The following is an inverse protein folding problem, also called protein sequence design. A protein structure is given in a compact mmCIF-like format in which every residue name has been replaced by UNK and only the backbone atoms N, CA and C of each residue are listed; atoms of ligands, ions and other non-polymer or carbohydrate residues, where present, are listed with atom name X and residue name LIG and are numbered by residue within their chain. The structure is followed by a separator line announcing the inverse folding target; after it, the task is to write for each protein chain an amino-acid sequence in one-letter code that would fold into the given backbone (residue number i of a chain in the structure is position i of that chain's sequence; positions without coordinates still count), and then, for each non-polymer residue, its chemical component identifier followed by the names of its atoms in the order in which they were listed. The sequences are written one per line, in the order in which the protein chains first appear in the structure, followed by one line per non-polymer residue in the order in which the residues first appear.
data_IF_019392201561
#
_entry.id   IF_019392201561
#
_cell.length_a   1.000
_cell.length_b   1.000
_cell.length_c   1.000
_cell.angle_alpha   90.00
_cell.angle_beta   90.00
_cell.angle_gamma   90.00
#
_symmetry.space_group_name_H-M   'P 1'
#
loop_
_entity.id
_entity.type
_entity.pdbx_description
1 polymer ?
#
# COMPACT_ATOMS: atom_id res chain seq x y z
N UNK A 1 26.56 -0.89 -14.72
CA UNK A 1 25.35 -0.27 -15.32
C UNK A 1 24.29 -0.31 -13.84
N UNK A 2 23.89 1.10 -13.66
CA UNK A 2 22.81 0.35 -12.27
C UNK A 2 21.44 -0.17 -12.78
N UNK A 3 20.36 -0.58 -11.92
CA UNK A 3 19.09 -0.52 -12.52
C UNK A 3 17.91 0.21 -13.11
N UNK A 4 18.86 1.75 -13.12
CA UNK A 4 17.92 2.76 -13.52
C UNK A 4 18.62 2.90 -15.04
N UNK A 5 19.70 2.67 -15.32
CA UNK A 5 20.33 2.61 -16.36
C UNK A 5 19.64 1.61 -17.53
N UNK A 6 19.59 0.31 -17.00
CA UNK A 6 18.96 -0.85 -17.54
C UNK A 6 17.55 -0.41 -17.88
N UNK A 7 16.62 -0.08 -17.21
CA UNK A 7 15.42 0.06 -17.67
C UNK A 7 15.34 1.52 -18.26
N UNK A 8 16.14 2.30 -18.43
CA UNK A 8 16.26 3.57 -19.44
C UNK A 8 16.62 2.80 -21.15
N UNK A 9 17.90 1.67 -21.28
CA UNK A 9 17.92 1.16 -22.09
C UNK A 9 16.94 -0.02 -22.72
N UNK A 10 15.95 -0.30 -21.74
CA UNK A 10 14.86 -0.88 -22.59
C UNK A 10 13.96 -0.16 -22.97
N UNK A 11 13.43 1.34 -22.75
CA UNK A 11 12.47 2.21 -22.87
C UNK A 11 13.16 2.60 -24.27
N UNK A 12 14.25 2.85 -24.59
CA UNK A 12 15.00 3.44 -25.68
C UNK A 12 15.25 2.08 -27.47
N UNK A 13 15.70 1.08 -26.48
CA UNK A 13 15.99 0.06 -27.45
C UNK A 13 15.75 -1.60 -26.88
N UNK A 14 14.60 -1.42 -26.53
CA UNK A 14 13.70 -2.77 -26.23
C UNK A 14 15.07 -4.04 -25.48
N UNK A 15 15.83 -3.19 -24.84
CA UNK A 15 17.25 -3.91 -24.00
C UNK A 15 16.26 -5.13 -23.44
N UNK A 16 16.86 -6.45 -23.38
CA UNK A 16 16.58 -7.41 -22.78
C UNK A 16 16.64 -7.51 -20.89
N UNK A 17 17.91 -7.06 -20.64
CA UNK A 17 18.29 -6.62 -19.11
C UNK A 17 17.32 -5.56 -18.43
N UNK A 18 16.61 -4.65 -19.17
CA UNK A 18 15.99 -3.63 -18.57
C UNK A 18 14.91 -4.45 -18.47
N UNK A 19 13.78 -5.09 -19.36
CA UNK A 19 13.00 -5.70 -19.23
C UNK A 19 13.14 -6.63 -18.11
N UNK A 20 13.85 -7.61 -17.93
CA UNK A 20 13.81 -8.39 -17.06
C UNK A 20 14.37 -7.76 -15.26
N UNK A 21 14.52 -6.28 -15.76
CA UNK A 21 14.31 -5.26 -13.97
C UNK A 21 13.03 -4.98 -13.85
N UNK A 22 12.44 -4.64 -14.63
CA UNK A 22 11.12 -4.36 -14.64
C UNK A 22 10.44 -5.48 -13.84
N UNK A 23 10.52 -6.89 -14.86
CA UNK A 23 9.11 -7.58 -14.41
C UNK A 23 10.12 -8.44 -13.02
N UNK A 24 11.02 -8.39 -12.45
CA UNK A 24 11.63 -8.30 -11.44
C UNK A 24 10.63 -7.24 -10.26
N UNK A 25 10.66 -6.01 -10.23
CA UNK A 25 10.06 -5.20 -9.59
C UNK A 25 8.34 -5.61 -9.69
N UNK A 26 8.32 -5.61 -10.83
CA UNK A 26 7.04 -5.96 -10.80
C UNK A 26 6.32 -7.33 -10.01
N UNK A 27 7.24 -8.59 -9.94
CA UNK A 27 6.52 -9.51 -9.63
C UNK A 27 7.06 -9.26 -7.76
N UNK A 28 7.68 -8.82 -7.29
CA UNK A 28 8.03 -8.43 -5.91
C UNK A 28 6.76 -7.16 -5.48
N UNK A 29 6.65 -6.05 -6.32
CA UNK A 29 5.10 -5.53 -5.79
C UNK A 29 4.08 -6.82 -5.98
N UNK A 30 3.60 -6.96 -6.96
CA UNK A 30 2.32 -8.07 -7.01
C UNK A 30 2.40 -9.23 -5.62
N UNK A 31 3.50 -9.49 -5.33
CA UNK A 31 4.14 -10.53 -4.33
C UNK A 31 3.14 -10.58 -3.05
N UNK A 32 3.12 -8.63 -2.77
CA UNK A 32 2.54 -8.51 -1.36
C UNK A 32 1.44 -8.67 -1.42
N UNK A 33 0.70 -9.01 -0.11
CA UNK A 33 -0.04 -9.50 0.46
C UNK A 33 -1.10 -9.31 -0.26
N UNK A 34 -1.40 -7.84 0.08
CA UNK A 34 -2.04 -6.83 -0.20
C UNK A 34 -2.91 -7.66 -1.86
N UNK A 35 -1.94 -8.13 -2.69
CA UNK A 35 -2.30 -8.37 -3.85
C UNK A 35 -2.54 -9.48 -4.40
N UNK A 36 -2.36 -10.71 -3.51
CA UNK A 36 -2.71 -11.82 -3.38
C UNK A 36 -3.61 -12.44 -4.36
N UNK A 37 -4.61 -12.16 -4.42
CA UNK A 37 -5.80 -12.31 -5.64
C UNK A 37 -5.60 -12.21 -6.33
N UNK A 38 -4.65 -11.58 -6.96
CA UNK A 38 -3.73 -11.23 -8.29
C UNK A 38 -3.02 -11.77 -8.92
N UNK A 39 -2.55 -12.67 -8.04
CA UNK A 39 -0.94 -13.36 -7.78
C UNK A 39 -0.94 -14.45 -9.08
N UNK A 40 -2.31 -15.64 -9.04
CA UNK A 40 -1.95 -16.54 -10.21
C UNK A 40 -2.22 -15.88 -11.45
N UNK A 41 -2.86 -14.39 -12.02
CA UNK A 41 -2.82 -13.97 -13.29
C UNK A 41 -1.49 -13.17 -13.32
N UNK A 42 -0.49 -12.98 -12.68
CA UNK A 42 1.00 -12.25 -12.81
C UNK A 42 1.20 -12.17 -13.80
N UNK A 43 1.57 -13.11 -14.60
CA UNK A 43 1.87 -13.12 -16.38
C UNK A 43 1.68 -12.23 -17.13
N UNK A 44 -0.05 -12.53 -17.44
CA UNK A 44 -0.61 -11.99 -18.07
C UNK A 44 -0.60 -10.53 -17.64
N UNK A 45 -1.23 -9.82 -16.20
CA UNK A 45 -1.02 -8.80 -15.95
C UNK A 45 0.44 -7.92 -15.93
N UNK A 46 1.42 -8.58 -16.35
CA UNK A 46 2.76 -8.12 -16.58
C UNK A 46 3.02 -7.84 -17.81
N UNK A 47 2.22 -8.99 -18.52
CA UNK A 47 2.26 -8.67 -20.35
C UNK A 47 1.56 -7.11 -20.47
N UNK A 48 0.15 -7.02 -20.07
CA UNK A 48 -0.79 -5.93 -19.82
C UNK A 48 -0.53 -4.65 -19.52
N UNK A 49 0.52 -4.48 -18.32
CA UNK A 49 0.99 -3.51 -17.82
C UNK A 49 2.49 -3.05 -18.75
N UNK A 50 3.43 -4.35 -19.27
CA UNK A 50 4.20 -3.91 -20.74
C UNK A 50 3.35 -2.98 -21.75
N UNK A 51 2.61 -3.73 -22.43
CA UNK A 51 1.84 -4.09 -23.29
C UNK A 51 1.13 -2.53 -23.43
N UNK A 52 0.24 -2.07 -22.81
CA UNK A 52 -1.09 -0.89 -22.19
C UNK A 52 -0.48 -0.01 -21.70
N UNK A 53 0.41 0.02 -20.84
CA UNK A 53 0.89 1.07 -19.74
C UNK A 53 2.05 1.77 -20.17
N UNK A 54 3.06 0.94 -20.21
CA UNK A 54 4.91 1.13 -20.30
C UNK A 54 5.02 1.45 -21.92
N UNK A 55 4.77 0.36 -23.02
CA UNK A 55 5.58 0.52 -24.22
C UNK A 55 4.88 1.58 -25.02
N UNK A 56 3.31 1.96 -24.81
CA UNK A 56 2.96 3.15 -25.33
C UNK A 56 3.77 4.67 -25.06
N UNK A 57 3.76 4.58 -23.32
CA UNK A 57 4.40 5.63 -23.42
C UNK A 57 6.24 6.12 -23.09
N UNK A 58 6.45 4.96 -23.53
CA UNK A 58 8.13 4.74 -23.50
C UNK A 58 8.94 5.53 -24.34
N UNK A 59 8.72 6.94 -24.83
CA UNK A 59 8.98 7.53 -25.91
C UNK A 59 8.97 9.01 -24.87
N UNK A 60 7.90 9.57 -24.10
CA UNK A 60 7.88 10.17 -23.46
C UNK A 60 8.45 10.11 -22.10
N UNK A 61 8.50 8.76 -21.31
CA UNK A 61 8.97 8.43 -20.16
C UNK A 61 10.88 8.86 -20.79
N UNK A 62 11.43 8.25 -21.51
CA UNK A 62 12.60 8.32 -22.15
C UNK A 62 13.09 9.30 -22.25
N UNK A 63 12.12 10.78 -22.70
CA UNK A 63 12.39 11.47 -23.11
C UNK A 63 12.71 12.60 -21.76
N UNK A 64 11.49 12.32 -20.57
CA UNK A 64 11.71 13.05 -19.65
C UNK A 64 13.14 12.50 -18.49
N UNK A 65 13.41 11.19 -18.86
CA UNK A 65 14.82 10.90 -18.13
C UNK A 65 16.27 10.81 -18.81
N UNK A 66 16.51 11.48 -19.89
CA UNK A 66 17.30 11.94 -20.89
C UNK A 66 18.63 12.60 -20.40
N UNK A 67 18.49 13.36 -19.45
CA UNK A 67 19.55 14.18 -18.39
C UNK A 67 19.87 13.55 -17.61
N UNK A 68 19.00 12.83 -16.84
CA UNK A 68 19.19 11.73 -15.76
C UNK A 68 18.29 10.87 -15.57
N UNK A 69 19.14 9.68 -15.44
CA UNK A 69 17.71 8.82 -15.14
C UNK A 69 17.88 8.52 -13.27
N UNK A 70 18.15 9.23 -12.65
CA UNK A 70 17.99 9.53 -10.94
C UNK A 70 16.14 9.76 -11.15
N UNK A 71 15.79 8.64 -10.06
CA UNK A 71 14.06 8.56 -9.72
C UNK A 71 13.34 8.18 -10.94
N UNK A 72 14.09 7.15 -12.01
CA UNK A 72 12.90 6.33 -13.39
C UNK A 72 12.87 5.26 -12.48
N UNK A 73 13.53 4.52 -11.83
CA UNK A 73 13.35 3.19 -10.70
C UNK A 73 11.59 3.80 -10.00
N UNK A 74 11.63 4.56 -9.22
CA UNK A 74 10.61 5.29 -8.59
C UNK A 74 9.44 5.37 -9.33
N UNK A 75 9.86 6.16 -10.34
CA UNK A 75 8.41 6.14 -11.47
C UNK A 75 8.25 5.04 -11.86
N UNK A 76 9.15 4.03 -12.34
CA UNK A 76 8.26 2.67 -12.59
C UNK A 76 7.64 1.84 -12.15
N UNK A 77 8.35 1.89 -10.34
CA UNK A 77 7.31 1.07 -9.08
C UNK A 77 6.25 2.13 -9.33
N UNK A 78 6.07 2.85 -8.79
CA UNK A 78 4.80 3.66 -9.01
C UNK A 78 3.78 3.42 -9.88
N UNK A 79 4.43 3.51 -11.49
CA UNK A 79 3.42 3.01 -12.40
C UNK A 79 2.88 1.47 -12.11
N UNK A 80 3.55 0.38 -11.65
CA UNK A 80 3.48 -0.67 -11.42
C UNK A 80 2.42 -0.76 -10.17
N UNK A 81 2.51 0.10 -8.81
CA UNK A 81 1.61 0.06 -8.27
C UNK A 81 0.30 0.45 -8.45
N UNK A 82 0.36 1.50 -9.64
CA UNK A 82 -1.05 2.27 -9.67
C UNK A 82 -1.91 1.47 -10.74
N UNK A 83 -1.15 0.42 -11.47
CA UNK A 83 -1.87 -0.54 -12.18
C UNK A 83 -2.25 -1.45 -11.77
N UNK A 84 -1.60 -2.07 -10.64
CA UNK A 84 -2.12 -3.16 -9.41
C UNK A 84 -3.25 -3.03 -8.66
N UNK A 85 -3.26 -1.70 -8.13
CA UNK A 85 -4.42 -0.98 -7.99
C UNK A 85 -5.61 -1.05 -8.63
N UNK A 86 -5.52 -0.51 -10.12
CA UNK A 86 -6.96 -0.23 -10.98
C UNK A 86 -7.01 -2.30 -11.07
N UNK A 87 -6.32 -2.90 -11.17
CA UNK A 87 -6.54 -4.44 -11.42
C UNK A 87 -7.20 -5.16 -10.23
N UNK A 88 -6.35 -5.06 -9.33
CA UNK A 88 -7.44 -5.47 -7.93
C UNK A 88 -8.92 -5.02 -7.91
N UNK A 89 -9.13 -3.31 -7.96
CA UNK A 89 -10.13 -3.15 -8.00
C UNK A 89 -11.18 -3.86 -9.14
N UNK A 90 -10.77 -3.73 -10.37
CA UNK A 90 -11.25 -4.06 -11.23
C UNK A 90 -12.04 -5.95 -11.22
N UNK A 91 -11.39 -6.75 -10.72
CA UNK A 91 -11.12 -8.02 -10.22
C UNK A 91 -12.28 -8.23 -9.05
N UNK A 92 -12.40 -7.39 -7.99
CA UNK A 92 -13.37 -6.84 -6.79
C UNK A 92 -14.67 -6.47 -7.70
N UNK A 93 -14.50 -5.47 -8.71
CA UNK A 93 -15.71 -5.38 -9.24
C UNK A 93 -16.55 -6.63 -10.35
N UNK A 94 -15.52 -6.85 -10.60
CA UNK A 94 -16.23 -8.28 -11.96
C UNK A 94 -16.57 -9.10 -10.91
N UNK A 95 -16.10 -9.70 -10.12
CA UNK A 95 -16.81 -10.47 -8.88
C UNK A 95 -18.04 -10.23 -8.05
N UNK A 96 -18.07 -8.75 -8.19
CA UNK A 96 -19.65 -8.18 -7.84
C UNK A 96 -20.38 -8.26 -8.36
N UNK A 97 -20.44 -8.07 -9.96
CA UNK A 97 -21.18 -7.56 -10.88
C UNK A 97 -22.12 -8.89 -11.23
N UNK A 98 -20.95 -9.97 -11.21
CA UNK A 98 -21.68 -11.33 -11.18
C UNK A 98 -22.21 -11.84 -10.12
N UNK A 99 -22.22 -11.70 -9.10
CA UNK A 99 -22.91 -12.05 -8.02
C UNK A 99 -24.66 -10.89 -7.65
N UNK A 100 -24.24 -9.75 -8.17
CA UNK A 100 -25.77 -9.33 -8.32
C UNK A 100 -26.29 -9.85 -9.26
N UNK A 101 -25.84 -9.81 -10.30
CA UNK A 101 -26.49 -10.14 -12.01
C UNK A 101 -27.50 -11.21 -11.35
N UNK A 102 -26.75 -12.16 -10.67
CA UNK A 102 -27.92 -13.59 -10.21
C UNK A 102 -28.95 -12.95 -9.53
N UNK A 103 -29.00 -11.93 -8.55
CA UNK A 103 -30.11 -11.52 -7.95
C UNK A 103 -30.99 -10.75 -8.32
N UNK A 104 -30.61 -10.06 -10.04
CA UNK A 104 -31.40 -9.17 -10.40
C UNK A 104 -32.77 -9.80 -11.61
N UNK A 105 -32.56 -11.15 -11.46
CA UNK A 105 -33.75 -11.94 -12.19
C UNK A 105 -35.48 -11.82 -11.91
N UNK A 106 -34.98 -10.91 -10.08
CA UNK A 106 -36.75 -10.65 -9.72
C UNK A 106 -36.71 -9.34 -9.62
N UNK A 107 -37.77 -8.97 -9.48
CA UNK A 107 -39.00 -7.89 -9.45
C UNK A 107 -37.69 -6.49 -10.50
N UNK A 108 -38.98 -6.08 -12.01
CA UNK A 108 -39.11 -4.77 -12.40
C UNK A 108 -40.35 -4.28 -11.34
N UNK A 109 -39.29 -3.29 -10.97
CA UNK A 109 -39.85 -1.81 -10.77
C UNK A 109 -39.06 -1.02 -9.87
N UNK A 110 -38.36 -0.40 -9.98
CA UNK A 110 -37.43 0.96 -8.88
C UNK A 110 -36.24 0.96 -9.73
N UNK A 111 -35.92 1.11 -11.10
CA UNK A 111 -34.41 1.52 -11.50
C UNK A 111 -34.12 2.61 -11.23
N UNK A 112 -34.15 3.58 -10.85
CA UNK A 112 -33.18 4.82 -10.61
C UNK A 112 -32.86 4.79 -9.42
N UNK A 113 -33.49 4.55 -8.33
CA UNK A 113 -32.90 5.02 -6.80
C UNK A 113 -31.89 3.82 -6.26
N UNK A 114 -31.71 2.30 -7.07
CA UNK A 114 -30.99 1.22 -7.20
C UNK A 114 -29.29 1.89 -7.33
N UNK A 115 -29.23 2.14 -8.54
CA UNK A 115 -27.92 2.51 -9.52
C UNK A 115 -27.38 3.54 -8.92
N UNK A 116 -27.47 4.52 -8.36
CA UNK A 116 -26.72 5.57 -7.56
C UNK A 116 -26.46 4.64 -5.92
N UNK A 117 -27.55 3.89 -5.26
CA UNK A 117 -26.86 3.36 -4.18
C UNK A 117 -25.83 2.72 -4.48
N UNK A 118 -25.78 1.48 -5.92
CA UNK A 118 -25.07 0.83 -5.85
C UNK A 118 -23.84 1.18 -6.00
N UNK A 119 -23.73 2.71 -7.03
CA UNK A 119 -22.18 3.56 -7.41
C UNK A 119 -21.94 3.94 -5.61
N UNK A 120 -23.06 4.38 -4.59
CA UNK A 120 -22.13 4.97 -3.63
C UNK A 120 -21.41 3.42 -2.92
N UNK A 121 -22.79 2.29 -2.59
CA UNK A 121 -21.72 1.26 -1.87
C UNK A 121 -20.12 0.85 -2.72
N UNK A 122 -20.39 0.51 -3.75
CA UNK A 122 -19.38 0.22 -4.60
C UNK A 122 -18.23 1.20 -3.94
N UNK A 123 -18.32 2.58 -4.30
CA UNK A 123 -17.44 3.43 -3.97
C UNK A 123 -16.53 3.12 -2.52
N UNK A 124 -17.50 3.32 -1.73
CA UNK A 124 -17.49 3.10 -0.27
C UNK A 124 -16.35 1.83 -0.12
N UNK A 125 -16.56 0.66 -0.92
CA UNK A 125 -15.80 -0.71 -0.99
C UNK A 125 -14.42 -0.23 -1.53
N UNK A 126 -14.31 0.52 -2.48
CA UNK A 126 -13.44 0.75 -3.39
C UNK A 126 -12.44 1.48 -2.64
N UNK A 127 -12.71 2.20 -1.77
CA UNK A 127 -11.75 3.03 -0.65
C UNK A 127 -11.47 2.19 0.36
N UNK A 128 -12.57 1.49 0.87
CA UNK A 128 -12.08 0.31 1.97
C UNK A 128 -11.23 -0.57 1.41
N UNK A 129 -10.95 -0.90 0.21
CA UNK A 129 -9.65 -1.66 -0.64
C UNK A 129 -8.47 -1.23 -0.09
N UNK A 130 -8.90 0.38 -0.75
CA UNK A 130 -7.50 0.88 -1.11
C UNK A 130 -7.15 1.44 0.18
N UNK A 131 -8.11 1.62 1.20
CA UNK A 131 -7.30 2.20 2.78
C UNK A 131 -6.82 1.01 3.48
N UNK A 132 -6.87 -0.39 2.82
CA UNK A 132 -6.37 -1.70 3.33
C UNK A 132 -5.21 -2.20 3.27
N UNK A 133 -5.04 -1.98 1.68
CA UNK A 133 -3.72 -2.00 1.39
C UNK A 133 -2.55 -0.92 1.71
N UNK A 134 -3.06 0.46 1.64
CA UNK A 134 -2.27 1.03 2.47
C UNK A 134 -2.06 0.94 4.09
N UNK A 135 -3.16 0.68 4.60
CA UNK A 135 -3.06 0.16 5.95
C UNK A 135 -1.89 -1.24 5.80
N UNK A 136 -1.74 -1.78 5.18
CA UNK A 136 -0.45 -2.91 4.64
C UNK A 136 0.67 -2.40 4.67
N UNK A 137 0.81 -1.57 3.71
CA UNK A 137 2.14 -0.55 3.51
C UNK A 137 2.48 0.43 4.36
N UNK A 138 1.55 1.17 5.57
CA UNK A 138 2.41 1.59 6.48
C UNK A 138 2.78 0.37 7.88
N UNK A 139 1.84 -0.31 7.40
CA UNK A 139 2.66 -1.72 9.13
C UNK A 139 3.89 -2.33 8.17
N UNK A 140 4.03 -2.25 7.52
CA UNK A 140 5.67 -2.67 6.71
C UNK A 140 6.78 -1.90 7.03
N UNK A 141 6.11 -0.17 6.36
CA UNK A 141 7.00 0.18 6.91
C UNK A 141 7.08 1.18 8.48
N UNK A 142 6.16 0.84 8.98
CA UNK A 142 6.33 1.43 10.73
C UNK A 142 7.22 -0.08 11.23
N UNK A 143 7.03 -0.94 10.81
CA UNK A 143 8.17 -2.14 11.09
C UNK A 143 10.06 -2.31 10.75
N UNK A 144 9.98 -1.68 9.97
CA UNK A 144 11.22 -1.28 9.42
C UNK A 144 11.87 -0.12 9.94
N UNK A 145 11.34 1.54 9.48
CA UNK A 145 11.49 2.45 9.92
C UNK A 145 12.03 2.53 11.32
N UNK A 146 10.73 1.96 12.45
CA UNK A 146 10.74 1.98 13.80
C UNK A 146 11.34 1.41 14.69
N UNK A 147 12.73 1.57 15.86
CA UNK A 147 13.06 0.94 16.71
C UNK A 147 12.27 0.14 17.50
N UNK A 148 12.99 -0.80 18.32
CA UNK A 148 11.96 -1.09 19.21
C UNK A 148 11.53 -0.34 20.59
N UNK A 149 12.40 0.13 21.15
CA UNK A 149 12.05 1.38 22.19
C UNK A 149 10.83 2.25 21.09
N UNK A 150 11.06 2.05 20.12
CA UNK A 150 9.73 3.34 19.19
C UNK A 150 8.58 2.21 18.86
N UNK A 151 8.63 1.05 18.89
CA UNK A 151 7.47 0.07 18.46
C UNK A 151 6.74 -0.28 20.03
N UNK A 152 7.57 -0.25 20.85
CA UNK A 152 6.78 -0.44 22.34
C UNK A 152 6.49 0.93 22.62
N UNK A 153 6.69 2.34 22.27
CA UNK A 153 6.47 3.37 22.63
C UNK A 153 5.18 3.82 21.66
N UNK A 154 5.05 3.25 20.23
CA UNK A 154 4.16 2.94 19.42
C UNK A 154 2.70 2.23 20.03
N UNK A 155 2.83 1.02 20.56
CA UNK A 155 2.44 0.20 21.25
C UNK A 155 1.42 0.49 22.74
N UNK A 156 2.61 1.46 23.51
CA UNK A 156 1.44 2.21 24.36
C UNK A 156 0.60 3.41 23.74
N UNK A 157 0.95 4.19 22.73
CA UNK A 157 -0.02 5.05 22.39
C UNK A 157 -1.37 4.34 22.04
N UNK A 158 -1.26 3.32 21.41
CA UNK A 158 -2.72 2.62 20.84
C UNK A 158 -3.34 1.40 21.13
N UNK A 159 -2.84 1.10 22.16
CA UNK A 159 -2.99 0.08 23.34
C UNK A 159 -4.33 0.79 24.66
N UNK A 160 -4.86 -0.56 24.70
CA UNK A 160 -6.15 -0.15 26.10
C UNK A 160 -5.32 -0.20 27.30
N UNK A 161 -5.88 1.02 28.26
CA UNK A 161 -5.25 1.16 29.81
C UNK A 161 -4.16 0.44 30.56
N UNK A 162 -4.94 -1.17 30.09
CA UNK A 162 -4.82 -2.31 30.92
C UNK A 162 -2.84 -2.35 30.56
N UNK A 163 -2.58 -2.80 29.18
CA UNK A 163 -1.54 -2.86 28.46
C UNK A 163 -0.68 -1.84 28.75
N UNK A 164 -0.62 -0.08 28.50
CA UNK A 164 -0.84 0.67 28.34
C UNK A 164 0.60 0.85 29.93
N UNK A 165 -0.48 0.53 31.36
CA UNK A 165 0.18 0.51 32.46
C UNK A 165 1.19 -0.91 32.42
N UNK A 166 1.27 -1.81 31.81
CA UNK A 166 2.16 -2.65 31.38
C UNK A 166 3.20 -2.47 30.78
N UNK A 167 3.10 -1.79 29.61
CA UNK A 167 4.24 -1.12 28.90
C UNK A 167 5.03 -0.36 29.51
N UNK A 168 4.78 0.87 30.67
CA UNK A 168 4.98 1.84 30.95
C UNK A 168 5.90 1.30 32.51
N UNK A 169 5.02 0.30 33.16
CA UNK A 169 6.03 -0.57 34.17
C UNK A 169 6.96 -1.43 33.81
N UNK A 170 7.04 -1.60 32.37
CA UNK A 170 7.90 -3.41 32.09
C UNK A 170 9.19 -1.96 31.25
N UNK A 171 8.95 -1.53 30.60
CA UNK A 171 9.73 -0.96 29.70
C UNK A 171 10.60 0.26 30.13
N UNK A 172 9.60 0.90 30.55
CA UNK A 172 10.00 2.63 31.03
C UNK A 172 9.61 2.74 32.35
N UNK A 173 10.24 1.86 33.24
CA UNK A 173 9.74 2.59 34.72
C UNK A 173 11.11 3.64 35.36
N UNK A 174 12.09 3.48 35.00
CA UNK A 174 13.35 3.90 34.83
C UNK A 174 13.70 5.83 33.72
N UNK A 175 12.50 5.95 33.49
CA UNK A 175 12.26 7.00 32.75
C UNK A 175 11.89 8.28 33.55
N UNK A 176 12.08 9.59 33.63
CA UNK A 176 11.22 10.65 34.13
C UNK A 176 10.04 10.71 33.44
N UNK A 177 8.95 10.79 33.86
CA UNK A 177 7.74 11.60 32.98
C UNK A 177 8.04 12.45 31.98
N UNK A 178 9.12 13.54 32.53
CA UNK A 178 9.43 14.75 31.05
C UNK A 178 9.82 13.92 30.09
N UNK A 179 10.82 13.30 30.52
CA UNK A 179 12.10 12.36 29.38
C UNK A 179 11.00 11.61 28.56
N UNK A 180 9.60 10.81 29.30
CA UNK A 180 8.84 9.79 28.14
C UNK A 180 7.96 10.57 27.50
N UNK A 181 7.32 11.68 27.81
CA UNK A 181 6.54 12.72 27.26
C UNK A 181 7.49 12.99 26.19
N UNK A 182 8.37 13.56 25.91
CA UNK A 182 9.66 13.87 24.77
C UNK A 182 9.86 12.69 23.80
N UNK A 183 9.88 11.63 24.54
CA UNK A 183 9.84 10.41 23.52
C UNK A 183 8.63 10.35 22.65
N UNK A 184 7.39 10.31 23.15
CA UNK A 184 6.09 10.58 22.76
C UNK A 184 6.12 11.28 21.32
N UNK A 185 6.66 12.37 21.76
CA UNK A 185 6.84 13.87 20.63
C UNK A 185 7.41 13.46 19.46
N UNK A 186 8.42 12.95 19.84
CA UNK A 186 9.48 12.20 19.01
C UNK A 186 9.04 11.54 18.25
N UNK A 187 8.42 10.42 18.56
CA UNK A 187 7.65 9.32 18.23
C UNK A 187 6.44 10.08 16.79
N UNK A 188 5.55 10.53 17.58
CA UNK A 188 4.55 11.34 16.74
C UNK A 188 5.75 12.53 15.41
N UNK A 189 6.39 13.00 15.21
CA UNK A 189 7.27 13.58 14.65
C UNK A 189 7.53 12.62 13.52
N UNK A 190 8.08 11.50 14.33
CA UNK A 190 8.64 11.14 12.81
C UNK A 190 7.08 9.78 12.25
N UNK A 191 6.44 9.57 13.00
CA UNK A 191 4.88 8.88 12.27
C UNK A 191 4.67 10.23 11.07
N UNK A 192 4.39 11.50 11.98
CA UNK A 192 3.99 12.34 11.03
C UNK A 192 5.18 12.76 9.23
N UNK A 193 6.69 12.26 9.79
CA UNK A 193 7.60 12.60 8.64
C UNK A 193 7.61 11.50 7.63
N UNK A 194 6.97 10.24 7.92
CA UNK A 194 6.61 8.92 7.05
C UNK A 194 5.40 9.35 6.72
N UNK A 195 4.45 9.43 7.24
CA UNK A 195 3.22 9.95 6.63
C UNK A 195 3.07 11.01 5.26
N UNK A 196 3.75 12.18 5.59
CA UNK A 196 4.07 12.90 4.21
C UNK A 196 5.16 12.51 3.34
N UNK A 197 6.31 11.57 3.53
CA UNK A 197 6.84 11.31 2.03
C UNK A 197 6.43 9.82 1.68
N UNK A 198 5.43 9.10 2.27
CA UNK A 198 5.08 8.22 1.41
C UNK A 198 3.86 8.74 0.99
N UNK A 199 3.30 9.46 1.73
CA UNK A 199 1.55 10.07 1.09
C UNK A 199 0.53 9.11 1.70
N UNK A 200 0.73 8.93 3.03
CA UNK A 200 -0.17 7.96 3.41
C UNK A 200 -1.48 8.92 3.99
N UNK A 201 -3.01 8.57 3.92
CA UNK A 201 -4.22 8.87 4.45
C UNK A 201 -4.10 8.64 5.92
N UNK A 202 -4.85 9.28 6.75
CA UNK A 202 -5.37 9.22 7.80
C UNK A 202 -6.12 7.95 8.41
N UNK A 203 -7.20 7.35 7.08
CA UNK A 203 -7.74 5.99 6.80
C UNK A 203 -6.87 5.16 6.98
N UNK A 204 -6.00 5.21 5.92
CA UNK A 204 -4.65 4.03 5.91
C UNK A 204 -4.02 3.61 7.63
N UNK A 205 -3.29 4.69 8.26
CA UNK A 205 -3.38 5.06 9.72
C UNK A 205 -3.89 4.49 10.73
N UNK A 206 -5.63 5.01 10.85
CA UNK A 206 -6.89 4.16 11.57
C UNK A 206 -6.66 2.90 10.93
N UNK A 207 -6.58 2.24 9.88
CA UNK A 207 -7.06 1.04 9.49
C UNK A 207 -5.52 -0.14 9.87
N UNK A 208 -4.58 0.48 9.60
CA UNK A 208 -3.40 -0.48 9.59
C UNK A 208 -3.08 -0.21 11.66
N UNK A 209 -3.75 0.63 12.34
CA UNK A 209 -3.46 0.55 13.43
C UNK A 209 -4.68 -0.80 13.74
N UNK A 210 -5.75 -0.14 13.87
CA UNK A 210 -7.14 -1.32 14.27
C UNK A 210 -6.66 -2.61 13.54
N UNK A 211 -6.52 -2.93 12.21
CA UNK A 211 -5.80 -4.69 11.60
C UNK A 211 -4.38 -5.02 12.00
N UNK A 212 -3.77 -4.15 12.54
CA UNK A 212 -2.43 -5.02 12.69
C UNK A 212 -2.15 -4.32 14.45
N UNK A 213 -2.90 -3.78 15.22
CA UNK A 213 -2.67 -3.67 16.51
C UNK A 213 -1.69 -4.96 17.30
N UNK A 214 -2.61 -6.20 16.72
CA UNK A 214 -2.11 -7.07 17.96
C UNK A 214 -0.55 -7.59 17.53
N UNK A 215 -0.63 -7.18 16.26
CA UNK A 215 0.71 -7.96 15.45
C UNK A 215 2.05 -7.13 15.96
N UNK A 216 1.40 -5.71 15.76
CA UNK A 216 2.47 -4.71 16.06
C UNK A 216 2.84 -4.67 17.99
N UNK A 217 2.06 -4.85 18.81
CA UNK A 217 2.07 -5.43 20.12
C UNK A 217 1.98 -6.63 20.70
N UNK A 218 2.07 -7.49 19.80
CA UNK A 218 2.30 -9.12 20.01
C UNK A 218 3.46 -9.29 20.97
N UNK A 219 4.60 -8.81 20.98
CA UNK A 219 5.63 -8.92 22.01
C UNK A 219 5.94 -8.47 23.04
N UNK A 220 4.41 -7.81 23.58
CA UNK A 220 4.43 -6.64 24.58
C UNK A 220 3.14 -6.82 25.21
N UNK A 221 2.89 -8.29 24.97
CA UNK A 221 1.48 -8.92 25.72
C UNK A 221 2.46 -9.38 26.53
N UNK A 222 1.69 -9.37 28.16
CA UNK A 222 2.39 -10.24 29.24
C UNK A 222 1.98 -11.45 29.17
#
# INVERSE_FOLDING_TARGET
MNSADKIYNFLINFDEEGLNHIKKMFYTQISKQSYQILYQDKDDLLNDFITYKLIPKRKEIAEKFSQSTDGLVSYISIAIENFLKTEITKKIYKSEMFQNSVYYNQEEDEKEDTFERVLETTQAKEYDVLVKIEAEDIYNKLIEELKDTEKQLLCYLISEEQLQSYIKENFFKDISEDAFYKRIERLKKKLSSIAQEYGYSQEGFEEAFNTFYTQICKNYKG
#
